data_IF_851592464704
#
_entry.id   IF_851592464704
#
_cell.length_a   1.000
_cell.length_b   1.000
_cell.length_c   1.000
_cell.angle_alpha   90.00
_cell.angle_beta   90.00
_cell.angle_gamma   90.00
#
_symmetry.space_group_name_H-M   'P 1'
#
loop_
_entity.id
_entity.type
_entity.pdbx_description
1 polymer ?
#
# COMPACT_ATOMS: atom_id res chain seq x y z
N UNK A 1 8.95 -0.70 0.46
CA UNK A 1 8.22 -1.79 -0.72
C UNK A 1 6.66 -1.07 -0.56
N UNK A 2 5.56 -1.06 0.50
CA UNK A 2 4.55 -1.27 0.52
C UNK A 2 4.35 0.50 -0.10
N UNK A 3 5.32 1.72 0.19
CA UNK A 3 5.03 3.47 -0.61
C UNK A 3 4.94 2.64 -1.88
N UNK A 4 5.94 2.01 -2.42
CA UNK A 4 5.70 1.97 -4.16
C UNK A 4 5.47 1.33 -4.56
N UNK A 5 4.62 0.02 -4.41
CA UNK A 5 3.65 -0.79 -4.42
C UNK A 5 1.75 0.09 -4.82
N UNK A 6 1.91 1.28 -3.85
CA UNK A 6 1.09 2.27 -3.87
C UNK A 6 0.64 3.09 -4.85
N UNK A 7 2.24 3.69 -5.14
CA UNK A 7 2.69 4.58 -6.04
C UNK A 7 2.35 3.89 -7.60
N UNK A 8 2.73 2.85 -7.61
CA UNK A 8 2.61 1.83 -8.59
C UNK A 8 1.30 1.69 -9.17
N UNK A 9 0.20 1.26 -7.78
CA UNK A 9 -1.36 1.38 -8.33
C UNK A 9 -1.92 2.67 -8.58
N UNK A 10 -0.91 3.16 -8.27
CA UNK A 10 -2.08 5.21 -8.36
C UNK A 10 -1.57 5.48 -10.03
N UNK A 11 -0.70 5.17 -10.95
CA UNK A 11 0.50 5.01 -11.72
C UNK A 11 -0.56 4.25 -12.70
N UNK A 12 -0.84 2.98 -12.36
CA UNK A 12 -1.75 2.14 -13.14
C UNK A 12 -2.98 2.69 -13.42
N UNK A 13 -3.67 3.45 -12.65
CA UNK A 13 -4.97 3.93 -12.86
C UNK A 13 -5.22 5.26 -12.99
N UNK A 14 -3.89 5.93 -13.30
CA UNK A 14 -4.21 7.66 -13.49
C UNK A 14 -3.90 8.07 -14.52
N UNK A 15 -3.42 9.33 -14.77
CA UNK A 15 -2.28 10.10 -15.83
C UNK A 15 -0.90 9.89 -15.43
N UNK A 16 -0.26 9.64 -14.34
CA UNK A 16 1.32 9.63 -13.51
C UNK A 16 1.96 8.66 -14.44
N UNK A 17 2.81 9.06 -14.69
CA UNK A 17 4.22 8.21 -15.31
C UNK A 17 5.11 7.72 -14.77
N UNK A 18 5.67 8.34 -13.51
CA UNK A 18 6.27 7.51 -12.57
C UNK A 18 6.24 7.90 -11.05
N UNK A 19 7.31 7.62 -10.29
CA UNK A 19 7.12 8.06 -8.80
C UNK A 19 8.60 8.19 -8.71
N UNK A 20 8.86 9.80 -7.66
CA UNK A 20 10.03 9.99 -7.41
C UNK A 20 10.21 9.94 -5.53
N UNK A 21 11.77 9.88 -5.52
CA UNK A 21 11.27 10.73 -3.51
C UNK A 21 11.96 12.02 -3.51
N UNK A 22 10.92 12.34 -2.70
CA UNK A 22 11.07 13.91 -2.36
C UNK A 22 11.18 15.03 -3.35
N UNK A 23 10.39 14.45 -4.91
CA UNK A 23 10.52 15.64 -5.86
C UNK A 23 9.15 15.64 -6.44
N UNK A 24 8.56 16.79 -6.94
CA UNK A 24 6.89 16.94 -7.16
C UNK A 24 7.22 17.26 -8.42
N UNK A 25 6.56 16.93 -9.90
CA UNK A 25 6.58 16.92 -11.28
C UNK A 25 5.34 16.80 -11.51
N UNK A 26 4.58 17.51 -12.65
CA UNK A 26 3.14 17.35 -13.22
C UNK A 26 2.40 16.24 -13.00
N UNK A 27 3.56 15.62 -13.59
CA UNK A 27 3.32 13.97 -14.02
C UNK A 27 3.98 12.56 -13.49
N UNK A 28 4.33 13.23 -12.32
CA UNK A 28 5.30 12.08 -11.09
C UNK A 28 4.75 12.07 -9.90
N UNK A 29 4.23 10.97 -9.33
CA UNK A 29 3.60 10.73 -7.37
C UNK A 29 5.10 10.33 -7.06
N UNK A 30 5.03 11.81 -5.89
CA UNK A 30 5.67 12.72 -4.94
C UNK A 30 5.84 11.33 -4.07
N UNK A 31 6.47 10.64 -3.36
CA UNK A 31 6.93 9.79 -2.46
C UNK A 31 7.79 10.41 -0.91
N UNK A 32 6.91 10.76 0.09
CA UNK A 32 7.99 11.67 1.25
C UNK A 32 7.91 10.25 2.02
N UNK A 33 9.10 9.90 2.29
CA UNK A 33 9.41 8.78 3.50
C UNK A 33 10.08 9.31 4.84
N UNK A 34 9.53 9.35 6.08
CA UNK A 34 9.67 10.11 7.16
C UNK A 34 10.09 9.01 8.07
N UNK A 35 11.07 9.06 8.83
CA UNK A 35 12.00 8.49 9.78
C UNK A 35 11.22 9.20 11.10
N UNK A 36 10.97 8.85 12.27
CA UNK A 36 10.65 9.54 13.69
C UNK A 36 10.50 7.80 14.29
N UNK A 37 11.22 7.91 15.44
CA UNK A 37 10.90 7.18 16.58
C UNK A 37 10.88 5.66 16.34
N UNK A 38 10.20 4.41 17.05
CA UNK A 38 9.85 3.23 16.94
C UNK A 38 8.32 3.01 16.30
N UNK A 39 7.97 3.94 15.00
CA UNK A 39 6.95 3.80 14.37
C UNK A 39 7.41 2.47 13.56
N UNK A 40 6.15 1.34 13.84
CA UNK A 40 6.51 0.33 13.13
C UNK A 40 6.20 0.41 11.48
N UNK A 41 5.62 1.07 11.06
CA UNK A 41 4.84 1.71 9.68
C UNK A 41 3.46 2.27 9.67
N UNK A 42 3.98 3.24 8.96
CA UNK A 42 2.55 4.25 8.04
C UNK A 42 2.52 4.57 7.39
N UNK A 43 1.77 4.36 6.29
CA UNK A 43 1.31 4.49 4.88
C UNK A 43 0.06 5.21 4.65
N UNK A 44 0.02 6.86 4.13
CA UNK A 44 -0.73 7.41 3.84
C UNK A 44 -1.07 7.58 2.40
N UNK A 45 -2.05 7.48 1.78
CA UNK A 45 -2.10 8.70 -0.10
C UNK A 45 -3.29 9.42 0.34
N UNK A 46 -2.70 10.65 0.02
CA UNK A 46 -4.31 11.71 -0.30
C UNK A 46 -4.16 12.12 -1.11
N UNK A 47 -5.58 12.30 -1.90
CA UNK A 47 -5.95 13.36 -3.14
C UNK A 47 -6.57 14.50 -2.52
N UNK A 48 -5.79 15.46 -3.01
CA UNK A 48 -6.42 16.80 -2.61
C UNK A 48 -6.99 17.87 -4.02
N UNK A 49 -8.09 18.92 -3.80
CA UNK A 49 -8.93 19.55 -4.96
C UNK A 49 -8.99 20.48 -4.05
N UNK A 50 -9.68 21.44 -4.80
CA UNK A 50 -9.58 22.33 -4.27
C UNK A 50 -10.99 22.77 -3.23
N UNK A 51 -12.02 21.86 -3.55
CA UNK A 51 -13.18 21.42 -2.57
C UNK A 51 -12.92 20.17 -1.68
N UNK A 52 -12.09 19.73 -1.85
CA UNK A 52 -12.14 17.99 -1.37
C UNK A 52 -10.94 17.79 -1.16
N UNK A 53 -10.74 16.69 0.17
CA UNK A 53 -9.98 15.54 0.39
C UNK A 53 -10.15 14.59 0.88
N UNK A 54 -9.51 13.51 0.03
CA UNK A 54 -9.43 12.17 0.61
C UNK A 54 -8.68 11.39 0.84
N UNK A 55 -8.14 10.50 2.05
CA UNK A 55 -6.99 10.18 2.04
C UNK A 55 -7.31 8.43 2.75
N UNK A 56 -6.48 7.47 2.32
CA UNK A 56 -6.34 6.30 2.48
C UNK A 56 -4.56 5.80 3.48
N UNK A 57 -5.17 5.84 4.68
CA UNK A 57 -4.09 5.56 5.60
C UNK A 57 -3.86 4.19 5.79
N UNK A 58 -2.90 3.86 6.27
CA UNK A 58 -2.75 2.12 6.97
C UNK A 58 -1.54 2.39 7.84
N UNK A 59 -1.86 2.17 9.48
CA UNK A 59 -1.27 2.53 9.86
C UNK A 59 -1.16 1.09 11.09
N UNK A 60 0.08 0.39 11.31
CA UNK A 60 0.48 -0.73 11.87
C UNK A 60 1.32 0.00 13.43
N UNK A 61 0.73 -0.66 14.31
CA UNK A 61 0.73 -0.44 15.41
C UNK A 61 1.66 -1.82 16.18
N UNK A 62 1.69 -2.83 15.32
CA UNK A 62 3.19 -3.43 15.45
C UNK A 62 2.59 -4.38 14.45
N UNK A 63 4.05 -5.98 14.48
CA UNK A 63 4.08 -6.83 13.43
C UNK A 63 2.91 -7.86 13.83
N UNK A 64 2.08 -8.24 15.07
CA UNK A 64 0.98 -8.93 14.79
C UNK A 64 0.43 -9.29 13.87
N UNK A 65 -0.44 -8.24 13.48
CA UNK A 65 -1.22 -8.18 12.24
C UNK A 65 -0.85 -9.05 10.64
N UNK A 66 0.63 -8.88 10.71
CA UNK A 66 1.32 -9.49 9.50
C UNK A 66 0.77 -11.02 9.84
N UNK A 67 1.58 -10.99 11.05
CA UNK A 67 2.06 -12.87 11.47
C UNK A 67 0.52 -13.47 11.05
N UNK A 68 -0.46 -12.60 11.60
CA UNK A 68 -2.01 -13.04 11.66
C UNK A 68 -2.23 -13.32 10.22
N UNK A 69 -2.35 -12.52 9.69
CA UNK A 69 -2.38 -12.72 7.95
C UNK A 69 -1.29 -13.70 6.80
N UNK A 70 -0.04 -14.10 7.89
CA UNK A 70 0.18 -15.42 7.25
C UNK A 70 -0.54 -16.72 7.51
N UNK A 71 -1.00 -17.24 8.85
CA UNK A 71 -1.46 -18.01 9.42
C UNK A 71 -2.45 -17.67 8.94
N UNK A 72 -3.84 -17.36 8.13
CA UNK A 72 -5.29 -17.29 7.92
C UNK A 72 -4.61 -17.88 6.61
N UNK A 73 -3.76 -17.17 6.09
CA UNK A 73 -3.19 -17.82 4.22
C UNK A 73 -2.59 -19.21 4.18
N UNK A 74 -2.12 -19.63 5.60
CA UNK A 74 -1.54 -21.32 5.68
C UNK A 74 -2.95 -22.06 5.75
N UNK A 75 -4.10 -21.80 6.23
CA UNK A 75 -5.35 -22.02 6.88
C UNK A 75 -6.16 -22.29 5.34
N UNK A 76 -5.96 -21.00 4.53
CA UNK A 76 -6.43 -20.85 3.35
C UNK A 76 -6.12 -22.04 2.14
N UNK A 77 -5.05 -21.71 1.89
CA UNK A 77 -4.20 -22.39 1.20
C UNK A 77 -4.53 -23.78 1.32
N UNK A 78 -5.48 -24.72 2.35
CA UNK A 78 -5.29 -26.09 2.33
C UNK A 78 -5.66 -26.67 1.21
N UNK A 79 -5.27 -27.82 0.96
CA UNK A 79 -5.93 -28.54 -0.40
C UNK A 79 -5.68 -27.87 -1.88
N UNK A 80 -5.37 -26.63 -1.86
CA UNK A 80 -4.66 -25.59 -3.33
C UNK A 80 -3.54 -26.00 -3.95
N UNK A 81 -3.44 -25.91 -5.12
CA UNK A 81 -2.98 -26.10 -5.92
C UNK A 81 -2.35 -24.94 -7.11
N UNK A 82 -0.81 -24.36 -6.89
CA UNK A 82 -1.01 -22.57 -7.65
C UNK A 82 -0.02 -22.10 -7.26
N UNK A 83 0.19 -20.51 -7.52
CA UNK A 83 0.37 -19.70 -6.76
C UNK A 83 -0.44 -18.26 -6.82
N UNK A 84 -1.04 -18.33 -5.32
CA UNK A 84 -1.49 -17.09 -4.63
C UNK A 84 -1.51 -16.00 -4.34
N UNK A 85 -1.90 -14.81 -3.95
CA UNK A 85 -1.40 -13.95 -3.61
C UNK A 85 -2.55 -13.70 -2.21
N UNK A 86 -2.33 -12.62 -1.66
CA UNK A 86 -3.22 -11.90 -0.57
C UNK A 86 -4.57 -11.38 -0.93
N UNK A 87 -4.57 -11.14 -2.90
CA UNK A 87 -6.02 -10.66 -2.89
C UNK A 87 -6.56 -12.27 -3.38
N UNK A 88 -5.93 -12.92 -3.43
CA UNK A 88 -6.85 -14.40 -3.50
C UNK A 88 -7.36 -14.58 -1.98
N UNK A 89 -6.83 -14.39 -0.98
CA UNK A 89 -6.82 -14.85 0.18
C UNK A 89 -8.02 -13.94 0.89
N UNK A 90 -7.75 -12.79 0.43
CA UNK A 90 -8.98 -11.56 0.70
C UNK A 90 -10.16 -11.60 -0.20
N UNK A 91 -10.08 -12.44 -1.02
CA UNK A 91 -11.42 -12.42 -2.19
C UNK A 91 -11.77 -10.71 -2.90
N UNK A 92 -10.06 -10.42 -3.14
CA UNK A 92 -10.41 -8.92 -3.72
C UNK A 92 -10.07 -9.11 -5.56
N UNK A 93 -10.70 -8.77 -6.33
CA UNK A 93 -10.32 -9.21 -7.79
C UNK A 93 -9.73 -7.93 -8.65
#
# INVERSE_FOLDING_TARGET
RTAITLAEGIIENTAYENWKLDESSDKTVSIKSIREGMVPGTHSIAYASSVDTIEIKHEAHNREGFALGAVIASEWIQGKTGVFSMKDVLNLS
#
